data_IF_111552549848
#
_entry.id   IF_111552549848
#
_cell.length_a   1.000
_cell.length_b   1.000
_cell.length_c   1.000
_cell.angle_alpha   90.00
_cell.angle_beta   90.00
_cell.angle_gamma   90.00
#
_symmetry.space_group_name_H-M   'P 1'
#
loop_
_entity.id
_entity.type
_entity.pdbx_description
1 polymer ?
#
# COMPACT_ATOMS: atom_id res chain seq x y z
N UNK A 1 39.92 64.51 -47.45
CA UNK A 1 39.64 63.05 -47.97
C UNK A 1 39.22 62.33 -46.49
N UNK A 2 38.03 62.44 -46.21
CA UNK A 2 37.60 61.49 -44.95
C UNK A 2 37.00 60.45 -45.11
N UNK A 3 38.21 59.35 -44.95
CA UNK A 3 37.36 58.20 -44.99
C UNK A 3 36.23 57.64 -44.35
N UNK A 4 35.07 57.62 -45.35
CA UNK A 4 33.67 56.60 -44.51
C UNK A 4 33.92 55.46 -44.73
N UNK A 5 33.96 55.07 -43.05
CA UNK A 5 33.73 53.28 -42.77
C UNK A 5 32.66 52.89 -43.54
N UNK A 6 33.26 51.66 -44.19
CA UNK A 6 32.37 50.70 -45.05
C UNK A 6 31.12 50.19 -43.86
N UNK A 7 29.93 50.61 -44.49
CA UNK A 7 28.74 49.80 -44.00
C UNK A 7 28.77 48.52 -43.70
N UNK A 8 29.64 47.67 -44.10
CA UNK A 8 29.73 45.99 -44.45
C UNK A 8 30.25 45.82 -42.91
N UNK A 9 31.39 46.32 -42.42
CA UNK A 9 31.82 45.84 -41.02
C UNK A 9 30.39 46.58 -40.26
N UNK A 10 29.74 47.09 -40.20
CA UNK A 10 28.81 47.35 -39.23
C UNK A 10 27.47 47.05 -38.88
N UNK A 11 27.44 46.05 -40.05
CA UNK A 11 26.12 44.72 -40.70
C UNK A 11 26.82 43.68 -39.57
N UNK A 12 28.22 43.09 -39.89
CA UNK A 12 28.67 42.02 -39.52
C UNK A 12 28.64 41.77 -37.63
N UNK A 13 29.18 43.24 -37.20
CA UNK A 13 29.16 43.13 -36.06
C UNK A 13 28.04 43.15 -35.33
N UNK A 14 26.51 43.72 -35.74
CA UNK A 14 25.32 43.87 -35.22
C UNK A 14 25.02 42.34 -35.05
N UNK A 15 24.89 41.72 -36.50
CA UNK A 15 24.57 40.00 -36.30
C UNK A 15 25.21 39.41 -35.18
N UNK A 16 26.43 39.72 -35.31
CA UNK A 16 27.21 38.85 -34.27
C UNK A 16 26.72 39.17 -32.96
N UNK A 17 26.32 40.07 -32.45
CA UNK A 17 26.01 40.63 -31.50
C UNK A 17 24.70 40.33 -30.87
N UNK A 18 23.82 39.94 -32.04
CA UNK A 18 22.44 39.28 -31.82
C UNK A 18 22.28 38.09 -31.60
N UNK A 19 23.38 37.43 -32.38
CA UNK A 19 23.68 35.71 -32.33
C UNK A 19 24.26 35.49 -30.49
N UNK A 20 25.07 36.48 -30.44
CA UNK A 20 25.65 35.83 -29.14
C UNK A 20 24.60 36.51 -27.55
N UNK A 21 23.73 37.40 -27.88
CA UNK A 21 22.90 37.67 -26.90
C UNK A 21 21.65 36.25 -27.44
N UNK A 22 21.27 35.99 -28.53
CA UNK A 22 20.25 34.92 -28.08
C UNK A 22 20.79 33.60 -27.87
N UNK A 23 22.24 33.42 -28.18
CA UNK A 23 22.59 31.92 -27.36
C UNK A 23 22.50 32.14 -25.66
N UNK A 24 23.41 33.48 -25.40
CA UNK A 24 23.17 33.59 -24.03
C UNK A 24 21.79 33.88 -23.23
N UNK A 25 20.80 34.06 -23.69
CA UNK A 25 19.72 34.49 -23.19
C UNK A 25 19.03 32.67 -23.43
N UNK A 26 19.80 31.79 -24.54
CA UNK A 26 18.94 30.68 -24.62
C UNK A 26 19.53 29.81 -23.06
N UNK A 27 20.82 29.72 -23.52
CA UNK A 27 22.13 29.20 -22.15
C UNK A 27 21.70 29.78 -21.08
N UNK A 28 20.93 31.14 -21.09
CA UNK A 28 20.50 31.64 -19.36
C UNK A 28 18.86 31.06 -18.45
N UNK A 29 17.96 30.69 -19.85
CA UNK A 29 16.89 30.07 -19.52
C UNK A 29 17.19 28.37 -19.84
N UNK A 30 18.01 27.55 -20.30
CA UNK A 30 18.27 26.40 -20.05
C UNK A 30 19.01 25.77 -18.56
N UNK A 31 19.78 27.23 -17.88
CA UNK A 31 20.46 26.97 -16.53
C UNK A 31 19.48 27.24 -15.58
N UNK A 32 18.28 28.14 -15.58
CA UNK A 32 17.12 28.20 -15.04
C UNK A 32 16.28 27.32 -14.73
N UNK A 33 15.57 26.66 -16.37
CA UNK A 33 15.12 25.90 -16.28
C UNK A 33 15.97 24.08 -15.37
N UNK A 34 16.87 24.01 -15.75
CA UNK A 34 17.94 23.44 -15.27
C UNK A 34 18.00 23.30 -13.60
N UNK A 35 17.48 24.01 -13.41
CA UNK A 35 17.63 24.80 -11.53
C UNK A 35 16.22 24.75 -11.22
N UNK A 36 15.20 24.77 -11.67
CA UNK A 36 14.08 24.56 -11.32
C UNK A 36 13.55 23.12 -11.13
N UNK A 37 13.91 22.44 -12.37
CA UNK A 37 13.66 20.97 -12.64
C UNK A 37 14.64 20.41 -11.09
N UNK A 38 16.20 21.01 -10.86
CA UNK A 38 16.83 20.41 -9.40
C UNK A 38 16.11 20.88 -8.46
N UNK A 39 15.71 21.96 -8.14
CA UNK A 39 15.08 22.15 -6.93
C UNK A 39 13.44 21.47 -6.67
N UNK A 40 12.84 21.29 -7.52
CA UNK A 40 11.46 20.36 -7.77
C UNK A 40 11.51 18.48 -7.49
N UNK A 41 13.09 18.35 -7.96
CA UNK A 41 13.47 17.23 -8.16
C UNK A 41 13.96 17.40 -6.45
N UNK A 42 14.25 17.94 -5.89
CA UNK A 42 14.86 17.84 -4.20
C UNK A 42 13.44 17.82 -3.16
N UNK A 43 12.86 19.00 -3.52
CA UNK A 43 11.23 19.00 -2.84
C UNK A 43 10.85 17.73 -3.08
N UNK A 44 10.30 16.86 -4.38
CA UNK A 44 9.76 15.81 -3.95
C UNK A 44 10.28 14.39 -3.68
N UNK A 45 11.93 14.27 -3.74
CA UNK A 45 12.45 13.55 -2.82
C UNK A 45 12.13 14.04 -1.36
N UNK A 46 12.51 15.11 -0.60
CA UNK A 46 12.09 15.55 0.59
C UNK A 46 10.93 14.99 0.95
N UNK A 47 9.88 15.26 -0.05
CA UNK A 47 8.24 14.84 0.40
C UNK A 47 8.72 13.34 0.38
N UNK A 48 8.52 12.54 -0.44
CA UNK A 48 8.77 10.70 -0.28
C UNK A 48 9.69 10.83 0.84
N UNK A 49 10.97 11.29 0.89
CA UNK A 49 11.24 10.68 2.35
C UNK A 49 10.62 10.99 3.16
N UNK A 50 10.04 12.15 3.72
CA UNK A 50 9.34 11.85 5.13
C UNK A 50 8.00 11.42 4.49
N UNK A 51 7.61 11.32 3.70
CA UNK A 51 6.24 10.39 3.72
C UNK A 51 6.22 8.75 4.31
N UNK A 52 7.55 8.16 3.95
CA UNK A 52 8.16 6.84 4.06
C UNK A 52 8.57 7.09 5.55
N UNK A 53 9.42 8.19 6.56
CA UNK A 53 9.19 8.15 7.73
C UNK A 53 8.32 8.20 8.41
N UNK A 54 7.15 8.71 7.98
CA UNK A 54 6.10 8.91 8.45
C UNK A 54 5.25 6.99 8.76
N UNK A 55 5.46 6.69 7.23
CA UNK A 55 4.81 5.15 7.05
C UNK A 55 5.44 4.27 8.23
N UNK A 56 6.85 4.21 8.22
CA UNK A 56 7.78 3.78 9.38
C UNK A 56 7.38 4.35 11.04
N UNK A 57 7.24 5.06 10.90
CA UNK A 57 6.84 5.42 12.33
C UNK A 57 5.55 4.99 12.83
N UNK A 58 4.35 4.99 11.74
CA UNK A 58 2.97 4.68 12.34
C UNK A 58 2.99 2.94 11.91
N UNK A 59 4.11 2.35 11.40
CA UNK A 59 4.36 0.74 11.47
C UNK A 59 4.14 0.27 12.55
N UNK A 60 5.62 1.36 13.76
CA UNK A 60 5.89 0.78 14.01
C UNK A 60 5.55 1.30 16.08
N UNK A 61 4.17 2.42 15.56
CA UNK A 61 3.37 2.71 16.53
C UNK A 61 2.20 2.01 16.65
N UNK A 62 1.93 0.95 15.86
CA UNK A 62 0.61 0.16 15.54
C UNK A 62 0.87 -1.08 16.88
N UNK A 63 -0.12 -0.89 17.42
CA UNK A 63 -0.29 -2.16 18.71
C UNK A 63 -1.71 -2.40 18.54
N UNK A 64 -1.99 -3.87 19.10
CA UNK A 64 -3.28 -4.59 19.21
C UNK A 64 -3.98 -3.91 20.57
N UNK A 65 -5.06 -3.42 19.94
CA UNK A 65 -6.21 -2.97 21.08
C UNK A 65 -6.06 -3.69 22.29
N UNK A 66 -6.31 -2.79 23.56
CA UNK A 66 -5.97 -3.75 24.91
C UNK A 66 -7.31 -4.81 24.78
N UNK A 67 -8.58 -4.70 24.36
CA UNK A 67 -9.47 -5.31 24.32
C UNK A 67 -10.29 -5.64 22.81
N UNK A 68 -9.42 -6.48 21.81
CA UNK A 68 -10.21 -6.56 20.74
C UNK A 68 -11.16 -7.33 20.96
N UNK A 69 -12.29 -6.24 19.96
CA UNK A 69 -13.47 -6.93 19.82
C UNK A 69 -14.32 -6.02 18.72
N UNK A 70 -15.44 -7.17 17.86
CA UNK A 70 -15.74 -6.51 16.60
C UNK A 70 -17.40 -7.59 16.72
N UNK A 71 -17.76 -7.42 15.64
CA UNK A 71 -19.05 -8.04 15.08
C UNK A 71 -18.31 -9.92 14.68
N UNK A 72 -17.11 -9.75 13.95
CA UNK A 72 -16.59 -10.60 13.32
C UNK A 72 -15.11 -10.83 12.74
N UNK A 73 -14.18 -11.48 12.63
CA UNK A 73 -12.99 -11.28 12.41
C UNK A 73 -12.67 -11.27 10.74
N UNK A 74 -11.40 -10.62 10.34
CA UNK A 74 -10.65 -11.06 9.34
C UNK A 74 -9.36 -11.15 9.56
N UNK A 75 -8.92 -12.63 8.64
CA UNK A 75 -7.65 -12.38 8.50
C UNK A 75 -7.28 -12.55 7.23
N UNK A 76 -6.14 -11.89 6.51
CA UNK A 76 -5.68 -11.90 5.49
C UNK A 76 -3.92 -12.67 5.59
N UNK A 77 -4.74 -13.66 4.32
CA UNK A 77 -3.10 -14.38 4.47
C UNK A 77 -2.03 -13.84 3.54
N UNK A 78 -1.04 -14.45 3.19
CA UNK A 78 0.63 -13.97 2.50
C UNK A 78 1.23 -13.80 3.40
N UNK A 79 1.50 -14.47 4.45
CA UNK A 79 2.47 -13.87 5.42
C UNK A 79 2.54 -15.07 6.62
N UNK A 80 3.58 -15.12 7.53
CA UNK A 80 3.93 -16.24 8.42
C UNK A 80 2.84 -15.53 9.85
N UNK A 81 2.19 -16.55 10.45
CA UNK A 81 1.50 -17.12 11.95
C UNK A 81 0.43 -16.04 12.41
N UNK A 82 -0.59 -15.52 11.25
CA UNK A 82 -1.34 -14.05 11.18
C UNK A 82 -2.53 -15.03 11.60
N UNK A 83 -2.62 -16.21 11.35
CA UNK A 83 -4.11 -17.35 11.22
C UNK A 83 -4.44 -18.28 12.46
N UNK A 84 -2.93 -18.13 13.22
CA UNK A 84 -2.93 -18.92 14.32
C UNK A 84 -3.69 -17.44 15.24
N UNK A 85 -2.89 -16.69 15.33
CA UNK A 85 -3.47 -15.38 16.37
C UNK A 85 -5.15 -14.72 15.88
N UNK A 86 -5.34 -14.93 14.63
CA UNK A 86 -6.65 -14.98 14.65
C UNK A 86 -7.64 -16.28 14.96
N UNK A 87 -7.40 -17.16 14.91
CA UNK A 87 -7.94 -17.92 15.54
C UNK A 87 -8.09 -18.37 17.25
N UNK A 88 -6.71 -17.66 17.86
CA UNK A 88 -6.89 -17.18 18.90
C UNK A 88 -7.83 -16.33 19.79
N UNK A 89 -7.92 -14.99 18.81
CA UNK A 89 -8.70 -13.93 18.71
C UNK A 89 -10.40 -14.79 18.98
N UNK A 90 -10.67 -15.80 18.08
CA UNK A 90 -11.77 -16.39 17.60
C UNK A 90 -12.29 -17.48 19.10
N UNK A 91 -11.22 -17.58 19.46
CA UNK A 91 -11.60 -18.80 20.29
C UNK A 91 -11.70 -18.21 21.80
N UNK A 92 -10.90 -16.21 21.88
CA UNK A 92 -11.50 -15.79 23.10
C UNK A 92 -12.67 -14.70 22.82
N UNK A 93 -13.44 -15.15 21.69
CA UNK A 93 -14.97 -14.57 21.99
C UNK A 93 -14.58 -12.75 21.07
N UNK A 94 -13.42 -12.41 20.27
CA UNK A 94 -13.19 -11.09 20.19
C UNK A 94 -13.99 -10.79 19.07
N UNK A 95 -14.65 -12.26 17.83
CA UNK A 95 -16.00 -11.96 16.93
C UNK A 95 -16.41 -13.31 16.83
N UNK A 96 -17.90 -13.41 16.18
CA UNK A 96 -18.46 -14.06 15.97
C UNK A 96 -18.38 -15.12 15.19
N UNK A 97 -17.59 -14.68 13.59
CA UNK A 97 -16.77 -15.41 13.11
C UNK A 97 -15.82 -14.75 12.76
N UNK A 98 -14.45 -15.88 11.82
CA UNK A 98 -13.40 -15.69 11.45
C UNK A 98 -13.81 -15.87 9.64
N UNK A 99 -13.10 -14.87 9.17
CA UNK A 99 -12.98 -15.12 7.58
C UNK A 99 -10.95 -15.13 7.42
N UNK A 100 -10.41 -16.48 6.89
CA UNK A 100 -9.54 -16.36 6.51
C UNK A 100 -9.50 -15.60 4.90
N UNK A 101 -9.29 -14.45 4.63
CA UNK A 101 -9.14 -14.32 3.07
C UNK A 101 -7.89 -14.50 2.30
N UNK A 102 -7.90 -15.01 0.99
CA UNK A 102 -6.64 -15.04 0.19
C UNK A 102 -6.09 -16.72 0.35
N UNK A 103 -7.00 -17.58 0.93
CA UNK A 103 -6.33 -19.05 1.00
C UNK A 103 -5.85 -19.21 -0.70
N UNK A 104 -4.70 -20.08 -0.15
CA UNK A 104 -3.56 -21.04 -1.68
C UNK A 104 -4.94 -22.00 -2.47
N UNK A 105 -5.58 -21.81 -3.22
CA UNK A 105 -6.47 -23.35 -4.02
C UNK A 105 -6.32 -24.66 -3.45
N UNK A 106 -5.15 -25.03 -3.30
CA UNK A 106 -4.48 -26.39 -2.99
C UNK A 106 -4.80 -26.66 -1.04
N UNK A 107 -5.13 -25.24 0.23
CA UNK A 107 -5.14 -25.39 1.06
C UNK A 107 -6.11 -25.54 1.25
N UNK A 108 -6.35 -26.79 2.01
CA UNK A 108 -7.60 -27.08 2.70
C UNK A 108 -8.33 -26.64 4.53
N UNK A 109 -8.98 -26.73 4.31
CA UNK A 109 -10.00 -26.17 5.72
C UNK A 109 -9.05 -27.36 7.36
N UNK A 110 -8.96 -28.58 6.38
CA UNK A 110 -8.21 -29.50 7.29
C UNK A 110 -7.12 -29.49 7.91
N UNK A 111 -6.31 -28.75 6.91
CA UNK A 111 -4.51 -28.36 7.08
C UNK A 111 -4.65 -27.26 8.06
N UNK A 112 -5.04 -26.13 7.29
CA UNK A 112 -4.91 -25.07 8.55
C UNK A 112 -5.57 -24.99 9.97
N UNK A 113 -6.26 -26.33 9.96
CA UNK A 113 -7.38 -26.26 11.76
C UNK A 113 -6.10 -27.02 12.43
N UNK A 114 -5.52 -27.98 11.37
CA UNK A 114 -4.40 -29.07 12.06
C UNK A 114 -3.11 -27.73 12.32
N UNK A 115 -2.84 -27.14 11.66
CA UNK A 115 -1.56 -25.99 11.89
C UNK A 115 -1.74 -25.36 12.48
N UNK A 116 -3.39 -24.44 13.31
CA UNK A 116 -3.64 -24.01 14.48
C UNK A 116 -3.81 -24.70 15.54
N UNK A 117 -3.49 -25.69 15.85
CA UNK A 117 -4.33 -26.63 16.59
C UNK A 117 -6.39 -26.61 17.08
N UNK A 118 -6.47 -26.60 16.29
CA UNK A 118 -7.89 -26.28 16.56
C UNK A 118 -8.98 -27.42 16.42
N UNK A 119 -10.08 -27.17 17.53
CA UNK A 119 -11.11 -28.17 17.23
C UNK A 119 -11.31 -28.06 15.67
N UNK A 120 -12.38 -29.27 14.92
CA UNK A 120 -13.35 -29.55 14.37
C UNK A 120 -14.58 -28.76 14.34
N UNK A 121 -15.11 -28.58 15.61
CA UNK A 121 -16.28 -27.87 15.86
C UNK A 121 -15.98 -26.44 15.64
N UNK A 122 -15.23 -25.75 16.51
CA UNK A 122 -14.70 -24.37 16.17
C UNK A 122 -14.29 -23.91 14.74
N UNK A 123 -13.66 -24.72 13.44
CA UNK A 123 -13.74 -24.55 12.40
C UNK A 123 -15.42 -24.97 11.32
N UNK A 124 -15.66 -25.32 12.02
CA UNK A 124 -17.33 -26.04 10.84
C UNK A 124 -18.55 -24.77 11.59
N UNK A 125 -18.34 -24.52 12.77
CA UNK A 125 -19.46 -23.59 13.77
C UNK A 125 -19.01 -22.50 12.75
N UNK A 126 -17.84 -21.35 12.72
CA UNK A 126 -17.69 -20.19 13.07
C UNK A 126 -16.39 -20.05 11.84
N UNK A 127 -15.53 -21.09 11.34
CA UNK A 127 -14.38 -20.53 10.30
C UNK A 127 -14.89 -20.30 9.16
N UNK A 128 -14.76 -19.43 7.87
CA UNK A 128 -15.12 -19.34 6.72
C UNK A 128 -13.63 -19.41 5.84
N UNK A 129 -13.37 -19.97 5.28
CA UNK A 129 -12.18 -19.89 4.66
C UNK A 129 -12.77 -19.29 2.79
N UNK A 130 -11.74 -18.31 2.81
CA UNK A 130 -12.18 -17.51 1.16
C UNK A 130 -10.58 -18.03 0.50
N UNK A 131 -11.29 -18.17 -1.02
CA UNK A 131 -10.17 -18.71 -2.25
C UNK A 131 -9.92 -17.91 -3.03
N UNK A 132 -11.04 -17.16 -2.88
CA UNK A 132 -11.35 -16.17 -4.57
C UNK A 132 -9.95 -14.56 -4.36
N UNK A 133 -10.00 -14.37 -3.81
CA UNK A 133 -8.87 -13.20 -3.27
C UNK A 133 -7.16 -13.57 -3.95
N UNK A 134 -6.94 -12.74 -5.09
CA UNK A 134 -5.87 -12.76 -5.55
C UNK A 134 -4.95 -12.07 -4.86
N UNK A 135 -5.01 -10.65 -4.71
CA UNK A 135 -4.06 -9.77 -4.09
C UNK A 135 -4.69 -8.94 -3.14
N UNK A 136 -4.36 -7.97 -2.72
CA UNK A 136 -5.08 -7.07 -1.27
C UNK A 136 -6.58 -6.22 -1.96
N UNK A 137 -6.55 -6.06 -3.07
CA UNK A 137 -7.63 -5.36 -3.66
C UNK A 137 -8.87 -6.77 -3.81
N UNK A 138 -8.38 -8.17 -4.10
CA UNK A 138 -8.91 -9.14 -3.79
C UNK A 138 -9.22 -9.53 -2.93
N UNK A 139 -8.80 -9.77 -1.91
CA UNK A 139 -9.23 -9.79 -0.43
C UNK A 139 -10.08 -8.08 0.08
N UNK A 140 -10.24 -7.03 0.11
CA UNK A 140 -10.93 -6.08 0.37
C UNK A 140 -12.72 -6.76 -0.32
N UNK A 141 -12.30 -7.23 -1.50
CA UNK A 141 -13.84 -7.54 -2.08
C UNK A 141 -14.94 -9.05 -2.01
N UNK A 142 -13.60 -10.28 -1.35
CA UNK A 142 -13.63 -11.36 -0.81
C UNK A 142 -14.30 -10.77 0.11
N UNK A 143 -13.51 -9.82 1.27
CA UNK A 143 -14.25 -9.32 2.24
C UNK A 143 -15.59 -8.86 2.70
N UNK A 144 -15.48 -7.53 1.74
CA UNK A 144 -16.77 -6.81 1.41
C UNK A 144 -18.04 -8.01 1.36
N UNK A 145 -17.57 -9.15 0.19
CA UNK A 145 -19.26 -9.59 0.27
C UNK A 145 -19.32 -10.74 1.39
N UNK A 146 -18.45 -11.24 1.88
CA UNK A 146 -18.50 -12.05 2.92
C UNK A 146 -19.13 -11.16 4.59
N UNK A 147 -19.04 -9.34 4.47
CA UNK A 147 -19.69 -8.93 5.67
C UNK A 147 -20.98 -8.16 5.20
N UNK A 148 -21.29 -8.22 3.71
CA UNK A 148 -22.86 -7.87 3.67
C UNK A 148 -23.79 -9.02 3.55
N UNK A 149 -22.77 -10.64 3.39
CA UNK A 149 -23.87 -12.26 3.35
C UNK A 149 -24.63 -12.14 4.30
N UNK A 150 -23.41 -11.49 5.33
CA UNK A 150 -23.70 -11.49 7.24
C UNK A 150 -23.92 -10.45 7.82
N UNK A 151 -23.98 -9.45 7.27
CA UNK A 151 -24.79 -8.30 7.93
C UNK A 151 -23.88 -7.52 9.13
N UNK A 152 -22.40 -7.59 9.20
CA UNK A 152 -21.65 -7.22 9.84
C UNK A 152 -21.34 -5.95 9.98
N UNK A 153 -21.14 -5.29 11.02
CA UNK A 153 -20.57 -3.61 11.25
C UNK A 153 -19.54 -3.12 11.00
N UNK A 154 -18.76 -4.10 11.92
CA UNK A 154 -17.82 -4.17 12.66
C UNK A 154 -16.49 -5.08 12.57
N UNK A 155 -15.23 -4.90 12.04
CA UNK A 155 -14.35 -6.11 11.76
C UNK A 155 -13.29 -5.62 12.20
N UNK A 156 -12.76 -6.49 13.16
CA UNK A 156 -10.98 -7.09 13.36
C UNK A 156 -10.53 -7.52 12.46
N UNK A 157 -9.55 -6.62 11.94
CA UNK A 157 -8.58 -6.90 10.65
C UNK A 157 -7.42 -7.37 11.40
N UNK A 158 -7.06 -8.47 11.07
CA UNK A 158 -5.85 -9.51 11.74
C UNK A 158 -4.96 -9.09 10.34
N UNK A 159 -3.69 -8.82 10.41
CA UNK A 159 -2.37 -8.55 9.63
C UNK A 159 -0.82 -8.32 9.59
N UNK A 160 -0.22 -8.40 9.35
CA UNK A 160 1.01 -7.51 9.62
C UNK A 160 1.28 -6.30 9.57
N UNK A 161 1.71 -5.91 10.68
CA UNK A 161 2.00 -4.26 11.54
C UNK A 161 2.31 -3.92 9.73
N UNK A 162 3.01 -3.92 8.93
CA UNK A 162 3.70 -2.59 8.19
C UNK A 162 2.43 -3.08 6.64
N UNK A 163 1.74 -4.47 6.54
CA UNK A 163 0.85 -4.42 5.89
C UNK A 163 -0.80 -4.12 6.02
N UNK A 164 -0.84 -3.78 7.64
CA UNK A 164 -2.27 -3.22 8.10
C UNK A 164 -2.55 -1.50 6.90
N UNK A 165 -1.37 -0.69 7.27
CA UNK A 165 -2.02 0.76 6.81
C UNK A 165 -2.68 0.29 5.31
N UNK A 166 -1.91 -0.72 4.22
CA UNK A 166 -2.91 -0.41 2.83
C UNK A 166 -4.03 -1.48 3.27
N UNK A 167 -3.74 -2.69 3.69
CA UNK A 167 -5.01 -3.41 3.71
C UNK A 167 -6.04 -2.16 4.35
N UNK A 168 -6.18 -1.75 5.25
CA UNK A 168 -7.37 -1.02 5.84
C UNK A 168 -7.62 0.22 4.50
N UNK A 169 -6.88 0.67 4.18
CA UNK A 169 -7.54 1.47 3.11
C UNK A 169 -8.08 0.91 1.60
N UNK A 170 -7.60 -0.70 0.99
CA UNK A 170 -8.18 -0.97 0.48
C UNK A 170 -10.03 -1.32 0.72
N UNK A 171 -9.63 -2.04 1.84
CA UNK A 171 -10.70 -2.66 2.89
C UNK A 171 -12.19 -1.44 2.99
N UNK A 172 -11.38 -0.13 3.58
CA UNK A 172 -12.29 0.99 3.92
C UNK A 172 -12.86 1.39 2.04
N UNK A 173 -12.48 1.63 1.13
CA UNK A 173 -12.62 1.90 0.02
C UNK A 173 -13.73 1.03 -0.43
N UNK A 174 -13.75 -0.77 -0.24
CA UNK A 174 -14.93 -1.50 -0.72
C UNK A 174 -15.71 -1.64 0.31
N UNK A 175 -15.90 -0.89 1.82
CA UNK A 175 -16.76 -1.12 2.21
C UNK A 175 -16.67 0.07 3.20
N UNK A 176 -17.21 1.80 2.84
CA UNK A 176 -16.90 2.83 3.16
C UNK A 176 -17.85 2.67 4.57
N UNK A 177 -18.76 1.75 4.81
CA UNK A 177 -19.68 2.01 6.01
C UNK A 177 -19.41 0.78 7.33
N UNK A 178 -18.28 0.10 7.10
CA UNK A 178 -17.36 -0.53 7.66
C UNK A 178 -16.82 -0.08 8.86
N UNK A 179 -16.85 -0.33 10.25
CA UNK A 179 -15.79 -0.17 11.40
C UNK A 179 -14.80 -1.14 11.13
N UNK A 180 -13.23 -0.74 10.43
CA UNK A 180 -12.48 -2.10 10.61
C UNK A 180 -11.58 -1.30 11.66
N UNK A 181 -11.38 -2.69 12.76
CA UNK A 181 -10.57 -2.19 14.26
C UNK A 181 -9.22 -3.27 13.65
N UNK A 182 -7.94 -2.67 13.54
CA UNK A 182 -6.49 -3.19 13.33
C UNK A 182 -6.05 -3.97 14.35
N UNK A 183 -5.62 -5.14 14.27
CA UNK A 183 -5.00 -5.63 15.21
C UNK A 183 -3.67 -6.43 14.43
N UNK A 184 -2.96 -5.60 14.71
CA UNK A 184 -1.15 -5.50 13.88
C UNK A 184 -0.58 -6.64 14.83
N UNK A 185 -0.49 -7.94 13.81
CA UNK A 185 0.31 -9.00 14.36
C UNK A 185 2.12 -8.50 13.99
N UNK A 186 3.14 -8.55 15.04
CA UNK A 186 3.51 -7.79 14.86
C UNK A 186 5.06 -8.99 15.11
N UNK A 187 5.46 -8.80 13.88
CA UNK A 187 6.68 -10.02 13.34
C UNK A 187 7.92 -9.92 13.41
N UNK A 188 8.10 -8.38 13.79
CA UNK A 188 9.53 -7.75 13.55
C UNK A 188 9.10 -6.64 14.13
N UNK A 189 9.81 -6.56 15.47
CA UNK A 189 9.81 -5.35 16.72
C UNK A 189 10.46 -4.20 15.79
N UNK A 190 10.16 -3.22 15.40
CA UNK A 190 10.23 -2.19 14.83
C UNK A 190 11.30 -1.37 16.18
N UNK A 191 10.70 -0.95 16.96
CA UNK A 191 10.92 -0.32 18.08
C UNK A 191 12.29 -0.86 19.05
N UNK A 192 12.41 -2.14 19.21
CA UNK A 192 13.29 -2.48 19.80
C UNK A 192 14.76 -3.11 19.21
N UNK A 193 14.29 -2.70 17.86
CA UNK A 193 15.44 -3.93 16.66
C UNK A 193 16.42 -2.51 15.96
N UNK A 194 17.03 -3.18 15.33
CA UNK A 194 17.85 -2.25 14.33
C UNK A 194 17.14 -2.77 12.87
N UNK A 195 16.17 -2.41 12.65
CA UNK A 195 15.05 -3.05 11.61
C UNK A 195 15.92 -2.41 10.35
N UNK A 196 16.91 -1.67 9.89
CA UNK A 196 17.18 -0.87 8.51
C UNK A 196 18.60 -2.20 8.50
N UNK A 197 19.09 -2.53 9.68
CA UNK A 197 20.12 -3.67 9.12
C UNK A 197 19.35 -5.28 8.97
N UNK A 198 18.55 -5.12 8.86
CA UNK A 198 17.81 -6.49 8.65
C UNK A 198 17.16 -6.34 7.46
N UNK A 199 17.71 -6.82 6.21
CA UNK A 199 17.51 -6.98 4.93
C UNK A 199 15.88 -7.49 4.55
N UNK A 200 15.73 -8.40 5.02
CA UNK A 200 14.44 -8.76 4.74
C UNK A 200 13.20 -7.97 5.60
N UNK A 201 13.68 -7.52 6.31
CA UNK A 201 12.32 -6.45 7.50
C UNK A 201 12.34 -4.85 6.30
N UNK A 202 13.47 -4.46 5.95
CA UNK A 202 13.79 -3.43 5.54
C UNK A 202 12.94 -3.54 3.93
N UNK A 203 13.65 -4.74 3.32
CA UNK A 203 12.54 -5.13 1.99
C UNK A 203 10.66 -4.86 2.04
N UNK A 204 10.66 -5.95 3.33
CA UNK A 204 8.72 -5.59 3.41
C UNK A 204 8.44 -4.23 3.76
N UNK A 205 9.34 -3.57 4.21
CA UNK A 205 8.93 -1.94 4.91
C UNK A 205 8.73 -1.18 3.13
N UNK A 206 9.77 -1.56 2.52
CA UNK A 206 10.04 -0.29 1.43
C UNK A 206 8.94 -0.64 0.15
N UNK A 207 8.38 -2.40 0.15
CA UNK A 207 7.70 -2.93 -0.74
C UNK A 207 6.36 -2.57 -0.69
N UNK A 208 6.33 -2.21 0.59
CA UNK A 208 4.58 -2.02 1.49
C UNK A 208 4.73 -0.41 1.13
N UNK A 209 5.39 0.71 1.39
CA UNK A 209 5.33 1.67 1.19
C UNK A 209 4.83 2.10 -0.15
N UNK A 210 6.17 1.39 -1.25
CA UNK A 210 5.65 1.78 -2.43
C UNK A 210 4.21 1.42 -2.82
N UNK A 211 3.56 -0.02 -2.65
CA UNK A 211 2.33 -0.46 -2.59
C UNK A 211 1.55 0.19 -2.20
N UNK A 212 1.65 1.02 -1.13
CA UNK A 212 0.80 1.90 -0.54
C UNK A 212 0.60 3.63 -1.30
N UNK A 213 1.71 4.03 -1.81
CA UNK A 213 2.09 4.78 -2.56
C UNK A 213 1.01 5.16 -3.78
N UNK A 214 0.99 3.74 -4.20
CA UNK A 214 0.40 3.24 -5.48
C UNK A 214 -0.98 3.22 -5.31
N UNK A 215 -1.43 2.34 -4.40
CA UNK A 215 -3.10 2.91 -3.84
C UNK A 215 -3.69 4.20 -3.47
N UNK A 216 -2.94 4.88 -2.33
CA UNK A 216 -3.15 5.88 -2.50
C UNK A 216 -3.60 7.33 -3.53
N UNK A 217 -2.35 7.35 -4.24
CA UNK A 217 -2.80 7.38 -5.94
C UNK A 217 -3.69 7.36 -6.47
N UNK A 218 -4.09 5.61 -6.79
CA UNK A 218 -4.81 5.39 -7.28
C UNK A 218 -6.16 5.50 -6.51
N UNK A 219 -6.29 5.77 -5.38
CA UNK A 219 -7.32 6.09 -4.52
C UNK A 219 -8.05 7.61 -4.99
N UNK A 220 -6.95 8.43 -5.06
CA UNK A 220 -7.07 9.86 -5.38
C UNK A 220 -7.41 10.41 -6.70
N UNK A 221 -6.70 9.34 -7.77
CA UNK A 221 -7.25 9.53 -9.09
C UNK A 221 -8.39 9.07 -9.16
N UNK A 222 -9.24 8.59 -8.50
CA UNK A 222 -10.24 7.63 -8.99
C UNK A 222 -10.40 6.49 -9.52
N UNK A 223 -9.25 5.80 -10.36
CA UNK A 223 -9.27 4.79 -11.00
C UNK A 223 -9.41 3.54 -10.62
N UNK A 224 -10.19 3.28 -11.81
CA UNK A 224 -11.18 1.79 -11.38
C UNK A 224 -10.19 0.67 -11.51
N UNK A 225 -10.02 -0.66 -10.63
CA UNK A 225 -9.52 -1.62 -10.57
C UNK A 225 -10.23 -2.92 -10.90
N UNK A 226 -9.57 -4.24 -11.05
CA UNK A 226 -10.13 -5.54 -11.13
C UNK A 226 -10.80 -5.43 -9.90
N UNK A 227 -11.59 -6.72 -9.41
CA UNK A 227 -12.05 -6.53 -7.97
C UNK A 227 -10.58 -7.26 -7.35
N UNK A 228 -9.97 -7.86 -7.98
CA UNK A 228 -8.59 -8.82 -7.67
C UNK A 228 -9.49 -10.60 -7.34
N UNK A 229 -10.69 -10.95 -7.90
CA UNK A 229 -10.99 -11.99 -7.44
C UNK A 229 -11.01 -13.35 -8.73
N UNK A 230 -10.82 -14.21 -8.18
CA UNK A 230 -10.29 -15.66 -9.09
C UNK A 230 -11.67 -15.62 -10.36
N UNK A 231 -12.78 -15.98 -9.32
CA UNK A 231 -14.39 -15.94 -10.41
C UNK A 231 -14.15 -14.74 -11.08
N UNK A 232 -13.75 -13.58 -11.30
CA UNK A 232 -14.12 -12.77 -11.99
C UNK A 232 -13.33 -12.47 -12.97
N UNK A 233 -12.08 -12.91 -12.97
CA UNK A 233 -10.95 -13.18 -13.49
C UNK A 233 -11.04 -14.27 -14.76
N UNK A 234 -11.78 -15.67 -14.47
CA UNK A 234 -12.05 -16.79 -15.35
C UNK A 234 -13.19 -16.13 -16.02
N UNK A 235 -14.31 -15.30 -15.87
CA UNK A 235 -15.70 -15.01 -16.85
C UNK A 235 -14.75 -14.03 -17.92
N UNK A 236 -13.66 -13.17 -17.82
CA UNK A 236 -13.23 -12.39 -18.54
C UNK A 236 -12.13 -12.64 -19.47
N UNK A 237 -11.85 -14.07 -19.21
CA UNK A 237 -11.01 -14.82 -20.21
C UNK A 237 -9.56 -14.08 -20.08
N UNK A 238 -8.91 -13.56 -18.98
CA UNK A 238 -7.52 -13.37 -19.18
C UNK A 238 -7.23 -14.09 -18.11
#
# INVERSE_FOLDING_TARGET
>A
MADEPSDAETSGDTERKAFARRTRRHVSFRRQLARLTFYVLLVVAGCATASLLYFADQVASLQPPTSPKADAIVVLTGGFQRIDQAVDLLKAGAGQRLLISGVHPTTTSSQIRRNTQSSADLFRCCVDIGYDAIDTIGNAHETANWIRDNGYKSILVVTNNYHMPRSLLELRRANPGITFVPYPVVNSDLKSTNWIANPMVLKSILSEYAKLTVASLRDLLGTPTDSGLRTERAQTGQ
#
